data_IF_239187408319
#
_entry.id   IF_239187408319
#
_cell.length_a   1.000
_cell.length_b   1.000
_cell.length_c   1.000
_cell.angle_alpha   90.00
_cell.angle_beta   90.00
_cell.angle_gamma   90.00
#
_symmetry.space_group_name_H-M   'P 1'
#
loop_
_entity.id
_entity.type
_entity.pdbx_description
1 polymer ?
#
# COMPACT_ATOMS: atom_id res chain seq x y z
N UNK A 1 -3.58 9.17 -11.72
CA UNK A 1 -4.55 9.11 -10.76
C UNK A 1 -4.02 10.09 -9.75
N UNK A 2 -3.05 9.97 -8.97
CA UNK A 2 -2.55 10.71 -8.12
C UNK A 2 -2.69 11.99 -7.82
N UNK A 3 -2.69 12.93 -9.44
CA UNK A 3 -3.28 14.47 -9.61
C UNK A 3 -4.49 14.34 -9.60
N UNK A 4 -5.45 13.33 -10.33
CA UNK A 4 -6.83 13.75 -9.88
C UNK A 4 -7.07 13.48 -8.11
N UNK A 5 -6.67 12.66 -7.79
CA UNK A 5 -6.35 12.58 -6.27
C UNK A 5 -6.58 13.84 -5.16
N UNK A 6 -5.16 14.18 -5.55
CA UNK A 6 -4.82 15.37 -4.88
C UNK A 6 -5.53 16.49 -4.78
N UNK A 7 -5.87 16.73 -6.59
CA UNK A 7 -6.91 18.23 -7.14
C UNK A 7 -8.43 18.18 -6.57
N UNK A 8 -8.84 16.71 -6.89
CA UNK A 8 -10.21 16.49 -6.46
C UNK A 8 -10.84 16.01 -5.54
N UNK A 9 -9.65 15.60 -4.75
CA UNK A 9 -10.29 14.72 -3.60
C UNK A 9 -11.13 13.23 -3.57
N UNK A 10 -11.01 12.57 -5.23
CA UNK A 10 -11.78 11.48 -5.43
C UNK A 10 -10.83 10.23 -6.09
N UNK A 11 -11.07 9.45 -6.32
CA UNK A 11 -10.77 8.23 -6.97
C UNK A 11 -11.80 7.90 -7.72
N UNK A 12 -11.40 8.33 -9.17
CA UNK A 12 -12.17 8.18 -9.75
C UNK A 12 -12.52 6.98 -10.54
N UNK A 13 -11.35 6.12 -10.86
CA UNK A 13 -11.11 4.90 -11.40
C UNK A 13 -11.83 3.55 -9.96
N UNK A 14 -11.40 3.99 -9.24
CA UNK A 14 -11.28 2.62 -7.82
C UNK A 14 -12.69 2.79 -7.02
N UNK A 15 -13.21 4.20 -6.57
CA UNK A 15 -13.85 4.63 -5.64
C UNK A 15 -14.89 5.97 -5.86
N UNK A 16 -15.63 5.51 -7.52
CA UNK A 16 -16.07 6.84 -8.04
C UNK A 16 -17.18 7.83 -7.06
N UNK A 17 -17.30 8.72 -6.73
CA UNK A 17 -18.70 9.31 -6.36
C UNK A 17 -17.97 9.47 -4.74
N UNK A 18 -16.97 8.97 -4.32
CA UNK A 18 -16.67 9.46 -3.04
C UNK A 18 -15.69 10.22 -2.21
N UNK A 19 -15.94 11.34 -1.52
CA UNK A 19 -14.32 12.29 -1.51
C UNK A 19 -13.95 11.65 -0.15
N UNK A 20 -12.36 11.86 -0.52
CA UNK A 20 -11.63 11.24 0.24
C UNK A 20 -11.38 12.14 1.31
N UNK A 21 -11.20 12.22 2.77
CA UNK A 21 -10.72 12.78 3.72
C UNK A 21 -9.49 13.48 3.75
N UNK A 22 -9.32 14.89 4.41
CA UNK A 22 -8.66 16.27 3.96
C UNK A 22 -7.00 15.59 4.00
N UNK A 23 -6.60 14.99 4.79
CA UNK A 23 -5.56 14.29 4.66
C UNK A 23 -4.94 13.26 4.06
N UNK A 24 -6.01 12.83 2.82
CA UNK A 24 -5.51 11.62 2.29
C UNK A 24 -4.31 12.74 1.23
N UNK A 25 -3.34 12.36 1.08
CA UNK A 25 -2.87 12.66 -0.40
C UNK A 25 -2.03 11.16 -1.18
N UNK A 26 -1.98 11.43 -2.58
CA UNK A 26 -1.45 10.47 -3.44
C UNK A 26 0.09 10.49 -3.86
N UNK A 27 0.52 9.67 -3.94
CA UNK A 27 2.29 10.17 -4.78
C UNK A 27 2.22 8.57 -5.59
N UNK A 28 3.15 8.44 -6.59
CA UNK A 28 3.88 7.62 -7.41
C UNK A 28 5.07 6.87 -6.25
N UNK A 29 5.89 7.80 -5.48
CA UNK A 29 6.89 7.78 -4.94
C UNK A 29 6.58 6.91 -3.35
N UNK A 30 7.37 5.44 -3.51
CA UNK A 30 7.03 4.86 -2.03
C UNK A 30 7.69 5.25 -1.04
N UNK A 31 9.10 5.96 -1.76
CA UNK A 31 9.76 6.45 0.07
C UNK A 31 9.41 7.82 0.26
N UNK A 32 8.46 8.53 -0.57
CA UNK A 32 7.93 9.46 -0.66
C UNK A 32 6.78 9.30 0.53
N UNK A 33 5.38 8.32 0.08
CA UNK A 33 4.67 7.87 0.83
C UNK A 33 5.13 6.80 2.43
N UNK A 34 6.03 6.63 2.01
CA UNK A 34 6.71 5.71 3.27
C UNK A 34 7.23 6.87 4.58
N UNK A 35 8.17 7.97 4.20
CA UNK A 35 8.80 8.91 5.40
C UNK A 35 8.24 9.09 6.08
N UNK A 36 8.88 8.76 7.12
CA UNK A 36 8.41 8.85 8.82
C UNK A 36 7.13 8.29 8.75
N UNK A 37 6.76 7.69 7.86
CA UNK A 37 5.13 6.83 8.87
C UNK A 37 5.51 5.71 9.62
N UNK A 38 4.70 6.23 10.88
CA UNK A 38 5.18 4.96 12.30
C UNK A 38 4.35 4.13 12.05
N UNK A 39 3.12 3.99 10.70
CA UNK A 39 2.36 2.96 10.58
C UNK A 39 2.50 2.73 8.72
N UNK A 40 2.48 1.46 7.95
CA UNK A 40 2.12 1.26 6.98
C UNK A 40 0.78 0.56 6.30
N UNK A 41 0.10 0.52 6.00
CA UNK A 41 -1.00 -0.39 5.63
C UNK A 41 -1.07 -0.43 4.48
N UNK A 42 -0.71 -2.18 4.13
CA UNK A 42 -0.95 -2.93 2.91
C UNK A 42 -2.13 -2.94 2.24
N UNK A 43 -2.52 -2.60 1.43
CA UNK A 43 -3.28 -2.59 0.27
C UNK A 43 -3.77 -3.02 -0.92
N UNK A 44 -3.03 -4.05 -1.35
CA UNK A 44 -2.88 -4.25 -2.70
C UNK A 44 -3.68 -5.88 -2.43
N UNK A 45 -3.15 -6.30 -4.16
CA UNK A 45 -3.93 -7.26 -4.35
C UNK A 45 -2.54 -8.32 -3.76
N UNK A 46 -3.38 -9.48 -3.47
CA UNK A 46 -2.64 -10.51 -2.96
C UNK A 46 -1.44 -11.10 -3.51
N UNK A 47 -1.93 -11.02 -4.92
CA UNK A 47 -0.68 -12.08 -5.16
C UNK A 47 0.21 -11.03 -6.20
N UNK A 48 0.02 -9.25 -6.22
CA UNK A 48 1.27 -8.73 -6.02
C UNK A 48 2.10 -8.30 -4.92
N UNK A 49 1.90 -8.78 -4.33
CA UNK A 49 2.59 -8.09 -2.85
C UNK A 49 4.14 -8.72 -2.79
N UNK A 50 4.14 -9.63 -3.14
CA UNK A 50 6.37 -10.00 -3.01
C UNK A 50 7.07 -9.58 -3.69
N UNK A 51 6.36 -9.47 -5.36
CA UNK A 51 6.69 -7.98 -6.36
C UNK A 51 7.43 -6.61 -5.63
N UNK A 52 6.05 -6.24 -4.96
CA UNK A 52 5.51 -5.19 -4.48
C UNK A 52 6.78 -4.98 -3.33
N UNK A 53 6.96 -5.46 -2.26
CA UNK A 53 7.65 -5.82 -0.94
C UNK A 53 9.42 -5.78 -1.49
N UNK A 54 9.12 -6.54 -2.64
CA UNK A 54 10.98 -6.58 -3.20
C UNK A 54 11.25 -5.09 -3.59
N UNK A 55 10.38 -4.12 -3.82
CA UNK A 55 10.61 -2.57 -4.26
C UNK A 55 10.54 -1.71 -3.14
N UNK A 56 9.75 -2.20 -2.10
CA UNK A 56 9.66 -1.02 -0.87
C UNK A 56 10.29 -1.56 0.27
N UNK A 57 10.99 -2.46 0.20
CA UNK A 57 11.68 -2.86 1.82
C UNK A 57 12.66 -1.73 1.65
N UNK A 58 13.47 -1.65 0.48
CA UNK A 58 14.71 -0.46 0.71
C UNK A 58 13.82 0.83 1.40
N UNK A 59 12.85 1.27 1.65
CA UNK A 59 12.29 2.67 1.52
C UNK A 59 11.04 2.68 2.62
N UNK A 60 10.73 1.50 3.36
CA UNK A 60 9.77 1.14 4.63
C UNK A 60 10.72 1.31 6.12
N UNK A 61 10.13 2.80 6.65
CA UNK A 61 10.94 2.79 8.06
C UNK A 61 10.83 1.39 9.02
N UNK A 62 11.86 1.26 8.90
CA UNK A 62 12.32 0.08 9.67
C UNK A 62 11.56 -0.32 11.34
N UNK A 63 10.73 0.79 12.19
CA UNK A 63 10.25 0.62 13.32
C UNK A 63 8.94 1.16 12.82
N UNK A 64 8.70 0.82 11.55
CA UNK A 64 7.03 0.98 11.00
C UNK A 64 6.01 -0.31 11.40
N UNK A 65 5.11 0.06 12.20
CA UNK A 65 4.46 -1.09 12.26
C UNK A 65 3.38 -1.30 10.83
N UNK A 66 3.60 -2.64 9.96
CA UNK A 66 3.05 -3.04 8.99
C UNK A 66 1.61 -4.00 9.20
N UNK A 67 0.67 -3.26 8.58
CA UNK A 67 -0.75 -3.64 8.40
C UNK A 67 -0.99 -4.33 7.31
N UNK A 68 -1.47 -5.42 7.63
CA UNK A 68 -1.81 -6.14 6.03
C UNK A 68 -3.61 -6.15 5.67
N UNK A 69 -4.18 -5.68 4.72
CA UNK A 69 -5.55 -6.04 4.85
C UNK A 69 -5.79 -6.51 3.63
N UNK A 70 -4.87 -7.70 2.76
CA UNK A 70 -5.08 -8.21 1.82
C UNK A 70 -5.79 -9.80 2.30
N UNK A 71 -7.08 -10.32 1.71
CA UNK A 71 -7.22 -11.39 1.99
C UNK A 71 -6.92 -12.66 1.44
N UNK A 72 -6.36 -13.77 1.67
CA UNK A 72 -5.80 -14.55 0.77
C UNK A 72 -4.57 -15.39 0.81
N UNK A 73 -4.09 -16.22 0.19
CA UNK A 73 -2.46 -17.04 0.31
C UNK A 73 -1.86 -16.28 -1.31
N UNK A 74 -0.45 -16.78 -0.94
CA UNK A 74 0.14 -16.31 -2.10
C UNK A 74 -0.08 -17.68 -2.97
N UNK A 75 -0.43 -17.91 -4.43
CA UNK A 75 -0.32 -18.54 -5.16
C UNK A 75 1.06 -19.15 -5.10
N UNK A 76 1.03 -20.40 -5.72
CA UNK A 76 2.30 -21.20 -5.52
C UNK A 76 2.72 -21.76 -4.62
N UNK A 77 3.11 -20.85 -3.63
CA UNK A 77 3.68 -20.80 -2.59
C UNK A 77 2.70 -21.47 -0.94
N UNK A 78 1.61 -20.97 -1.03
CA UNK A 78 0.65 -21.69 -0.08
C UNK A 78 0.49 -20.21 1.39
N UNK A 79 1.89 -19.44 1.21
CA UNK A 79 2.25 -18.48 2.26
C UNK A 79 1.20 -17.68 2.31
N UNK A 80 0.52 -17.39 3.80
CA UNK A 80 -0.08 -16.49 4.19
C UNK A 80 0.44 -14.58 4.30
N UNK A 81 -0.41 -13.96 3.69
CA UNK A 81 0.44 -12.76 3.90
C UNK A 81 1.34 -12.24 4.02
N UNK A 82 0.68 -12.38 6.02
CA UNK A 82 1.51 -12.10 6.99
C UNK A 82 3.32 -13.08 6.88
N UNK A 83 3.12 -14.39 6.21
CA UNK A 83 4.49 -14.76 6.19
C UNK A 83 5.32 -14.62 4.94
N UNK A 84 4.56 -13.84 4.04
CA UNK A 84 4.82 -13.46 2.57
C UNK A 84 5.86 -12.06 3.34
N UNK A 85 5.29 -11.07 4.09
CA UNK A 85 5.76 -10.19 4.67
C UNK A 85 7.13 -10.68 5.57
N UNK A 86 6.98 -11.43 5.94
CA UNK A 86 8.80 -11.85 6.93
C UNK A 86 9.19 -12.82 5.91
N UNK A 87 9.36 -13.23 4.97
CA UNK A 87 10.25 -14.02 3.94
C UNK A 87 11.01 -13.21 3.62
#
# INVERSE_FOLDING_TARGET
LCDAINRTRTNPDYLPGVELPPGVTATHDAAEAASGADTVVLAVPSQSLRENLGRWVAVLPEDAVLVSLMKGVELGTSLRMSEVIRD
#
